data_IF_820386753996
#
_entry.id   IF_820386753996
#
_cell.length_a   1.000
_cell.length_b   1.000
_cell.length_c   1.000
_cell.angle_alpha   90.00
_cell.angle_beta   90.00
_cell.angle_gamma   90.00
#
_symmetry.space_group_name_H-M   'P 1'
#
loop_
_entity.id
_entity.type
_entity.pdbx_description
1 polymer ?
#
# COMPACT_ATOMS: atom_id res chain seq x y z
N UNK A 1 -19.86 2.17 -15.94
CA UNK A 1 -19.89 1.20 -14.85
C UNK A 1 -18.38 1.77 -14.30
N UNK A 2 -17.72 1.84 -13.27
CA UNK A 2 -15.93 2.23 -13.04
C UNK A 2 -15.72 1.12 -13.15
N UNK A 3 -14.68 0.98 -13.62
CA UNK A 3 -13.85 -0.33 -13.32
C UNK A 3 -12.60 -0.05 -12.22
N UNK A 4 -13.43 -1.25 -11.42
CA UNK A 4 -11.96 -0.70 -10.40
C UNK A 4 -11.32 -2.17 -10.39
N UNK A 5 -9.87 -2.16 -10.46
CA UNK A 5 -8.80 -3.11 -10.27
C UNK A 5 -7.99 -3.39 -8.88
N UNK A 6 -7.87 -3.93 -8.05
CA UNK A 6 -7.73 -5.21 -7.14
C UNK A 6 -6.73 -5.99 -7.49
N UNK A 7 -5.27 -4.69 -6.78
CA UNK A 7 -4.34 -5.63 -7.22
C UNK A 7 -3.32 -5.29 -5.39
N UNK A 8 -2.07 -6.55 -5.20
CA UNK A 8 -1.22 -6.45 -4.33
C UNK A 8 0.29 -5.22 -4.87
N UNK A 9 0.85 -4.90 -4.06
CA UNK A 9 1.86 -4.41 -4.17
C UNK A 9 3.23 -5.26 -4.85
N UNK A 10 3.23 -6.53 -5.06
CA UNK A 10 3.87 -7.54 -5.50
C UNK A 10 3.68 -7.25 -6.89
N UNK A 11 2.34 -6.53 -6.98
CA UNK A 11 2.13 -7.04 -8.58
C UNK A 11 2.16 -5.72 -9.37
N UNK A 12 2.06 -4.69 -8.69
CA UNK A 12 2.70 -3.68 -9.20
C UNK A 12 3.41 -2.16 -8.30
N UNK A 13 4.52 -2.97 -8.02
CA UNK A 13 5.08 -2.21 -7.21
C UNK A 13 5.69 -0.75 -7.50
N UNK A 14 5.32 -0.01 -8.47
CA UNK A 14 5.44 0.93 -8.88
C UNK A 14 4.47 1.78 -8.46
N UNK A 15 3.40 1.26 -7.74
CA UNK A 15 2.40 2.02 -6.44
C UNK A 15 3.45 2.67 -5.12
N UNK A 16 4.28 2.15 -5.30
CA UNK A 16 4.96 2.13 -3.67
C UNK A 16 4.83 3.33 -3.17
N UNK A 17 5.21 4.29 -3.87
CA UNK A 17 5.40 6.05 -3.08
C UNK A 17 3.96 6.49 -3.31
N UNK A 18 3.25 6.53 -4.15
CA UNK A 18 1.54 6.85 -3.98
C UNK A 18 0.92 6.23 -2.91
N UNK A 19 1.23 4.67 -2.86
CA UNK A 19 0.80 4.40 -1.92
C UNK A 19 0.94 4.63 -0.50
N UNK A 20 2.11 5.13 -0.12
CA UNK A 20 3.00 5.01 1.24
C UNK A 20 2.28 7.08 1.47
N UNK A 21 2.11 7.57 0.72
CA UNK A 21 1.23 8.84 0.61
C UNK A 21 0.17 8.67 0.77
N UNK A 22 -1.11 8.22 0.09
CA UNK A 22 -1.99 7.89 0.30
C UNK A 22 -2.09 7.46 1.89
N UNK A 23 -1.39 6.68 2.43
CA UNK A 23 -1.52 6.40 3.67
C UNK A 23 -1.75 7.05 4.62
N UNK A 24 -0.44 7.55 4.57
CA UNK A 24 -0.02 8.33 5.16
C UNK A 24 -0.94 9.81 5.33
N UNK A 25 -1.62 9.89 4.56
CA UNK A 25 -2.81 10.86 4.61
C UNK A 25 -3.82 10.91 5.04
N UNK A 26 -4.31 9.28 4.94
CA UNK A 26 -5.92 8.50 5.58
C UNK A 26 -5.58 8.31 7.37
N UNK A 27 -4.43 7.91 7.66
CA UNK A 27 -4.27 7.62 8.82
C UNK A 27 -2.84 8.90 9.90
N UNK A 28 -2.58 9.37 9.20
CA UNK A 28 -1.58 10.32 9.76
C UNK A 28 -0.29 10.10 10.26
N UNK A 29 0.16 8.29 9.90
CA UNK A 29 1.65 8.13 10.21
C UNK A 29 2.51 8.37 9.38
N UNK A 30 3.94 8.86 9.57
CA UNK A 30 5.00 9.04 8.98
C UNK A 30 4.78 7.82 7.11
N UNK A 31 5.08 8.61 6.41
CA UNK A 31 5.02 8.26 5.21
C UNK A 31 6.65 7.24 4.98
N UNK A 32 7.61 7.65 5.46
CA UNK A 32 8.61 6.84 5.59
C UNK A 32 8.29 5.54 6.35
N UNK A 33 7.47 5.45 7.54
CA UNK A 33 7.37 4.09 8.41
C UNK A 33 6.36 3.69 7.20
N UNK A 34 5.69 3.59 6.13
CA UNK A 34 4.80 3.29 5.37
C UNK A 34 5.70 2.67 3.94
N UNK A 35 6.39 3.51 3.88
CA UNK A 35 7.74 2.47 2.62
C UNK A 35 8.30 1.78 3.51
N UNK A 36 8.76 2.14 4.62
CA UNK A 36 9.71 0.90 5.33
C UNK A 36 9.24 -0.46 5.57
N UNK A 37 7.53 -0.41 5.49
CA UNK A 37 6.61 -1.81 5.83
C UNK A 37 6.96 -2.45 4.51
N UNK A 38 6.08 -1.31 3.56
CA UNK A 38 6.05 -1.55 1.79
C UNK A 38 7.80 -2.16 0.57
N UNK A 39 8.47 -1.73 1.64
CA UNK A 39 9.61 -2.84 1.17
C UNK A 39 10.34 -4.11 1.68
N UNK A 40 9.80 -3.97 3.02
CA UNK A 40 10.08 -5.69 3.71
C UNK A 40 8.93 -6.49 2.54
N UNK A 41 7.89 -5.98 2.61
CA UNK A 41 6.72 -6.57 1.74
C UNK A 41 7.70 -6.99 0.71
N UNK A 42 7.83 -6.01 -0.49
CA UNK A 42 8.38 -6.05 -1.90
C UNK A 42 9.32 -6.96 -1.94
N UNK A 43 10.30 -7.09 -1.01
CA UNK A 43 12.03 -7.74 -0.62
C UNK A 43 11.22 -9.67 -0.41
N UNK A 44 10.03 -9.66 0.27
CA UNK A 44 9.92 -10.99 0.74
C UNK A 44 10.66 -11.15 2.11
N UNK A 45 10.32 -10.04 3.02
CA UNK A 45 10.67 -10.26 4.44
C UNK A 45 9.54 -10.67 5.14
N UNK A 46 8.74 -10.06 4.77
CA UNK A 46 7.56 -10.33 5.47
C UNK A 46 6.37 -10.58 4.80
N UNK A 47 5.12 -11.35 5.10
CA UNK A 47 4.02 -12.04 4.44
C UNK A 47 2.81 -10.49 4.69
N UNK A 48 3.11 -10.15 5.57
CA UNK A 48 2.15 -9.17 6.13
C UNK A 48 1.98 -8.05 4.62
N UNK A 49 1.18 -8.20 3.84
CA UNK A 49 0.66 -7.67 2.65
C UNK A 49 0.06 -6.39 2.51
N UNK A 50 -0.15 -5.79 1.57
CA UNK A 50 -0.30 -4.32 0.80
C UNK A 50 -1.39 -4.85 -0.34
N UNK A 51 -2.72 -4.50 -0.27
CA UNK A 51 -3.50 -4.00 -1.28
C UNK A 51 -4.38 -3.10 -1.82
N UNK A 52 -4.38 -2.71 -2.70
CA UNK A 52 -4.66 -1.63 -3.20
C UNK A 52 -6.13 -1.52 -4.50
N UNK A 53 -6.60 -0.83 -3.89
CA UNK A 53 -8.07 -0.70 -4.99
C UNK A 53 -7.86 0.67 -5.80
N UNK A 54 -7.40 0.31 -7.22
CA UNK A 54 -7.10 1.45 -8.03
C UNK A 54 -8.55 1.54 -8.74
N UNK A 55 -8.85 2.93 -9.01
CA UNK A 55 -9.77 3.78 -9.58
C UNK A 55 -8.88 4.39 -11.37
N UNK A 56 -8.80 4.29 -12.22
CA UNK A 56 -8.03 4.38 -13.21
C UNK A 56 -6.48 4.34 -12.54
N UNK A 57 -5.62 5.74 -12.85
CA UNK A 57 -4.61 6.34 -11.86
C UNK A 57 -4.71 6.60 -10.78
N UNK A 58 -5.58 6.21 -9.65
CA UNK A 58 -5.81 6.90 -8.20
C UNK A 58 -6.08 5.93 -7.73
N UNK A 59 -5.62 5.45 -6.38
CA UNK A 59 -5.72 4.95 -5.05
C UNK A 59 -7.32 5.79 -4.75
N UNK A 60 -8.12 4.24 -5.00
CA UNK A 60 -9.55 4.66 -4.18
C UNK A 60 -9.98 3.86 -2.74
N UNK A 61 -8.79 3.10 -2.84
CA UNK A 61 -8.62 2.27 -1.17
C UNK A 61 -7.76 1.80 -1.12
N UNK A 62 -7.10 1.38 0.40
CA UNK A 62 -5.74 0.12 0.52
C UNK A 62 -6.08 -0.31 1.80
N UNK A 63 -5.81 -1.51 1.88
CA UNK A 63 -5.87 -2.40 3.39
C UNK A 63 -4.13 -2.42 3.34
N UNK A 64 -3.55 -2.15 4.30
CA UNK A 64 -2.25 -2.79 4.88
C UNK A 64 -2.78 -3.63 5.65
N UNK A 65 -1.85 -4.88 5.95
CA UNK A 65 -1.63 -5.96 6.66
C UNK A 65 -0.37 -5.52 7.31
N UNK A 66 -0.01 -5.00 8.78
CA UNK A 66 1.21 -5.02 9.64
C UNK A 66 1.38 -5.88 10.52
N UNK A 67 2.68 -6.15 10.81
CA UNK A 67 2.47 -6.76 12.54
C UNK A 67 2.05 -5.60 13.51
N UNK A 68 1.49 -6.38 14.16
CA UNK A 68 0.66 -5.15 15.24
C UNK A 68 1.29 -4.31 16.61
N UNK A 69 2.54 -3.37 16.18
CA UNK A 69 3.57 -2.94 17.23
C UNK A 69 3.13 -1.92 17.27
N UNK A 70 1.74 -1.21 17.11
CA UNK A 70 1.43 0.05 17.87
C UNK A 70 0.07 -0.34 19.07
#
# INVERSE_FOLDING_TARGET
MKEYAYVTLRQRPEWKEEAAAWFHNQWGVPQEAYLACMEAYLNRETEYGWYLCLDGEHIAGGLGVIENDF
#
